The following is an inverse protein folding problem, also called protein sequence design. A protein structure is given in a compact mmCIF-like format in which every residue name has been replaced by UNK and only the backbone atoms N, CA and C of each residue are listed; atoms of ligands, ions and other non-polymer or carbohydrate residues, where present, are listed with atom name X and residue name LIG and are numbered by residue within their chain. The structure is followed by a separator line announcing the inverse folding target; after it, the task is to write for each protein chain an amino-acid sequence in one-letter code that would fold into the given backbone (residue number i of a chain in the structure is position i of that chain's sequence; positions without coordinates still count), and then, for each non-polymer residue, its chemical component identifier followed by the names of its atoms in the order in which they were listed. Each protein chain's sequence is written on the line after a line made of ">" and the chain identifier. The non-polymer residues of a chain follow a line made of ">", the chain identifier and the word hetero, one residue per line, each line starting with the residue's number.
data_IF_415344272841
#
_entry.id   IF_415344272841
#
_cell.length_a   1.000
_cell.length_b   1.000
_cell.length_c   1.000
_cell.angle_alpha   90.00
_cell.angle_beta   90.00
_cell.angle_gamma   90.00
#
_symmetry.space_group_name_H-M   'P 1'
#
loop_
_entity.id
_entity.type
_entity.pdbx_description
1 polymer ?
#
# COMPACT_ATOMS: atom_id res chain seq x y z
N UNK A 1 76.50 -73.00 9.14
CA UNK A 1 76.09 -73.10 7.92
C UNK A 1 75.29 -72.60 6.82
N UNK A 2 74.42 -72.98 5.99
CA UNK A 2 74.12 -71.97 4.88
C UNK A 2 72.41 -70.94 5.14
N UNK A 3 73.19 -69.98 4.50
CA UNK A 3 71.59 -68.99 3.78
C UNK A 3 70.90 -68.54 4.41
N UNK A 4 69.75 -67.39 3.26
CA UNK A 4 68.89 -66.97 3.42
C UNK A 4 68.24 -66.65 4.54
N UNK A 5 67.24 -65.75 5.31
CA UNK A 5 67.19 -64.42 4.74
C UNK A 5 66.25 -63.01 5.07
N UNK A 6 65.74 -62.11 4.71
CA UNK A 6 66.31 -61.26 4.06
C UNK A 6 65.78 -59.75 4.47
N UNK A 7 66.28 -58.46 4.27
CA UNK A 7 66.65 -57.22 5.03
C UNK A 7 64.72 -56.51 4.51
N UNK A 8 64.34 -55.96 5.35
CA UNK A 8 63.68 -54.83 5.37
C UNK A 8 63.59 -53.51 5.65
N UNK A 9 63.86 -52.00 4.92
CA UNK A 9 64.09 -51.06 5.45
C UNK A 9 63.00 -50.24 6.07
N UNK A 10 63.42 -49.52 7.23
CA UNK A 10 61.86 -48.60 7.40
C UNK A 10 62.51 -47.41 6.54
N UNK A 11 61.32 -46.50 6.15
CA UNK A 11 61.32 -44.62 5.68
C UNK A 11 60.91 -44.59 6.50
N UNK A 12 61.15 -43.20 7.05
CA UNK A 12 60.31 -42.38 7.69
C UNK A 12 59.31 -41.56 6.33
N UNK A 13 57.96 -41.98 6.66
CA UNK A 13 57.50 -40.98 5.18
C UNK A 13 56.85 -39.22 6.22
N UNK A 14 57.30 -38.15 5.75
CA UNK A 14 56.82 -37.13 5.95
C UNK A 14 55.11 -37.20 5.91
N UNK A 15 54.39 -37.14 6.10
CA UNK A 15 52.99 -36.67 5.94
C UNK A 15 52.48 -35.08 4.80
N UNK A 16 52.84 -35.15 4.01
CA UNK A 16 52.68 -34.00 3.09
C UNK A 16 51.06 -33.78 3.40
N UNK A 17 50.34 -32.71 3.80
CA UNK A 17 48.68 -32.15 3.94
C UNK A 17 48.47 -31.84 2.74
N UNK A 18 47.51 -32.33 2.05
CA UNK A 18 47.14 -31.24 0.50
C UNK A 18 46.54 -29.99 0.68
N UNK A 19 47.17 -29.20 -0.43
CA UNK A 19 46.42 -27.82 -0.27
C UNK A 19 45.42 -27.64 0.05
N UNK A 20 45.15 -28.60 -0.72
CA UNK A 20 43.03 -28.59 -0.78
C UNK A 20 42.26 -28.00 0.50
N UNK A 21 43.04 -28.51 1.55
CA UNK A 21 42.39 -28.54 2.89
C UNK A 21 42.04 -26.83 3.58
N UNK A 22 43.35 -26.36 3.37
CA UNK A 22 43.16 -24.73 3.38
C UNK A 22 42.37 -24.34 2.74
N UNK A 23 42.06 -24.47 0.92
CA UNK A 23 41.74 -24.20 0.17
C UNK A 23 39.89 -24.06 0.50
N UNK A 24 39.68 -25.26 0.77
CA UNK A 24 38.20 -25.88 1.34
C UNK A 24 38.11 -24.82 2.74
N UNK A 25 38.38 -24.87 3.49
CA UNK A 25 38.44 -24.02 4.83
C UNK A 25 38.17 -22.17 4.65
N UNK A 26 39.35 -21.91 3.82
CA UNK A 26 38.89 -20.31 3.08
C UNK A 26 37.75 -20.05 2.54
N UNK A 27 37.32 -21.19 1.26
CA UNK A 27 36.00 -20.79 0.82
C UNK A 27 34.56 -21.29 1.91
N UNK A 28 34.79 -21.84 2.51
CA UNK A 28 33.74 -22.36 3.38
C UNK A 28 33.89 -20.88 4.50
N UNK A 29 34.65 -20.72 4.77
CA UNK A 29 34.46 -19.26 5.53
C UNK A 29 34.27 -18.27 4.97
N UNK A 30 34.76 -17.83 3.38
CA UNK A 30 34.12 -17.00 2.61
C UNK A 30 32.61 -16.82 2.45
N UNK A 31 31.84 -18.30 2.29
CA UNK A 31 30.72 -18.13 2.40
C UNK A 31 30.33 -18.25 2.99
N UNK A 32 30.23 -18.20 4.44
CA UNK A 32 29.48 -18.30 5.76
C UNK A 32 29.78 -16.69 5.57
N UNK A 33 30.89 -16.05 5.28
CA UNK A 33 30.82 -14.16 5.79
C UNK A 33 30.21 -13.65 4.88
N UNK A 34 29.99 -14.40 3.64
CA UNK A 34 28.73 -13.71 2.94
C UNK A 34 27.31 -13.98 3.16
N UNK A 35 27.14 -15.00 3.89
CA UNK A 35 25.95 -15.12 4.54
C UNK A 35 25.48 -14.82 5.77
N UNK A 36 26.69 -14.49 6.87
CA UNK A 36 27.01 -13.70 7.71
C UNK A 36 26.84 -11.98 7.67
N UNK A 37 27.12 -11.70 6.79
CA UNK A 37 27.20 -10.19 6.24
C UNK A 37 26.46 -9.46 4.97
N UNK A 38 26.19 -10.52 4.36
CA UNK A 38 24.33 -10.33 3.50
C UNK A 38 23.26 -10.53 4.36
N UNK A 39 23.45 -9.40 5.54
CA UNK A 39 22.21 -8.28 5.88
C UNK A 39 21.53 -7.69 4.77
N UNK A 40 20.53 -9.03 4.38
CA UNK A 40 19.22 -7.90 3.60
C UNK A 40 18.77 -6.66 4.70
N UNK A 41 19.38 -5.54 4.48
CA UNK A 41 19.09 -4.53 4.89
C UNK A 41 17.48 -4.16 4.64
N UNK A 42 16.10 -5.32 4.81
CA UNK A 42 14.88 -4.97 5.24
C UNK A 42 14.52 -4.24 5.54
N UNK A 43 13.96 -3.15 4.91
CA UNK A 43 13.07 -1.87 5.08
C UNK A 43 11.78 -2.37 4.96
N UNK A 44 10.92 -3.39 6.22
CA UNK A 44 10.19 -3.59 6.73
C UNK A 44 9.41 -2.63 7.74
N UNK A 45 8.67 -1.72 7.59
CA UNK A 45 8.00 -1.08 8.32
C UNK A 45 7.01 -1.23 8.98
N UNK A 46 7.05 -1.70 10.60
CA UNK A 46 6.14 -2.27 11.00
C UNK A 46 5.41 -0.91 11.73
N UNK A 47 4.21 -0.44 11.37
CA UNK A 47 3.33 0.37 11.61
C UNK A 47 2.95 0.00 13.20
N UNK A 48 2.90 -0.14 14.19
CA UNK A 48 2.42 -0.28 15.20
C UNK A 48 1.43 0.83 15.56
N UNK A 49 0.52 0.62 16.20
CA UNK A 49 -0.57 1.11 16.56
C UNK A 49 -0.27 2.75 16.77
N UNK A 50 -1.11 3.75 15.63
CA UNK A 50 -0.51 5.24 15.77
C UNK A 50 -0.88 5.95 17.34
N UNK A 51 -0.32 6.62 17.62
CA UNK A 51 -0.53 7.50 18.83
C UNK A 51 -1.84 7.92 18.87
N UNK A 52 -2.62 8.08 20.12
CA UNK A 52 -3.95 8.64 20.39
C UNK A 52 -4.32 9.88 19.84
N UNK A 53 -3.08 10.69 19.91
CA UNK A 53 -3.06 12.39 20.05
C UNK A 53 -3.45 12.62 18.27
N UNK A 54 -3.43 11.76 17.28
CA UNK A 54 -3.25 11.82 15.81
C UNK A 54 -5.09 12.42 15.50
N UNK A 55 -5.62 13.03 15.84
CA UNK A 55 -6.35 13.99 14.73
C UNK A 55 -6.39 13.56 13.54
N UNK A 56 -6.97 12.74 12.88
CA UNK A 56 -7.00 12.49 11.69
C UNK A 56 -7.64 13.56 10.41
N UNK A 57 -8.47 14.49 11.25
CA UNK A 57 -9.38 15.52 10.51
C UNK A 57 -8.44 16.69 10.49
N UNK A 58 -6.84 16.79 10.78
CA UNK A 58 -6.25 18.34 11.01
C UNK A 58 -6.03 18.74 9.68
N UNK A 59 -6.50 18.34 8.68
CA UNK A 59 -6.13 19.04 7.26
C UNK A 59 -7.06 20.14 7.07
N UNK A 60 -8.08 20.21 7.97
CA UNK A 60 -9.19 21.28 7.58
C UNK A 60 -8.65 22.63 7.67
N UNK A 61 -7.22 22.95 8.06
CA UNK A 61 -7.03 24.16 8.19
C UNK A 61 -5.67 24.07 7.48
N UNK A 62 -5.39 23.29 6.61
CA UNK A 62 -4.67 23.16 6.40
C UNK A 62 -4.69 23.37 4.30
N UNK A 63 -5.77 22.57 4.14
CA UNK A 63 -6.28 22.41 2.92
C UNK A 63 -7.79 22.38 2.48
N UNK A 64 -8.33 23.17 1.96
CA UNK A 64 -9.65 22.97 1.56
C UNK A 64 -9.88 22.11 0.64
N UNK A 65 -10.97 21.24 0.23
CA UNK A 65 -11.12 21.09 -1.43
C UNK A 65 -11.85 21.83 -2.23
N UNK A 66 -11.04 21.66 -3.09
CA UNK A 66 -12.38 22.73 -4.23
C UNK A 66 -11.16 22.04 -5.57
N UNK A 67 -12.30 20.49 -5.87
CA UNK A 67 -11.87 20.02 -6.48
C UNK A 67 -12.54 20.67 -8.25
N UNK A 68 -11.78 20.26 -9.53
CA UNK A 68 -12.03 20.47 -10.92
C UNK A 68 -12.38 19.06 -11.27
N UNK A 69 -13.78 19.19 -11.98
CA UNK A 69 -14.08 17.65 -12.59
C UNK A 69 -14.08 17.50 -14.39
N UNK A 70 -13.84 16.97 -15.04
CA UNK A 70 -14.09 16.65 -16.18
C UNK A 70 -14.43 15.37 -16.79
N UNK A 71 -14.90 14.68 -18.03
CA UNK A 71 -15.68 13.88 -18.30
C UNK A 71 -14.40 13.82 -19.78
N UNK A 72 -13.75 12.97 -20.16
CA UNK A 72 -13.01 12.70 -20.92
C UNK A 72 -12.67 10.94 -21.37
N UNK A 73 -12.56 10.72 -22.72
CA UNK A 73 -12.26 9.12 -23.50
C UNK A 73 -13.37 7.70 -22.09
N UNK A 74 -15.04 8.58 -22.15
CA UNK A 74 -15.82 7.55 -21.73
C UNK A 74 -15.77 7.63 -19.94
N UNK A 75 -14.66 8.04 -19.33
CA UNK A 75 -14.19 8.14 -18.00
C UNK A 75 -14.61 9.76 -17.20
N UNK A 76 -14.60 10.05 -16.23
CA UNK A 76 -14.25 10.95 -14.53
C UNK A 76 -12.89 10.55 -14.65
N UNK A 77 -12.20 12.30 -15.12
CA UNK A 77 -11.29 12.80 -13.93
C UNK A 77 -11.71 13.85 -13.26
N UNK A 78 -11.15 13.94 -11.65
CA UNK A 78 -11.41 14.75 -10.85
C UNK A 78 -10.17 15.07 -10.31
N UNK A 79 -9.45 16.33 -10.03
CA UNK A 79 -8.66 16.53 -9.82
C UNK A 79 -8.16 17.76 -8.95
N UNK A 80 -7.25 18.28 -8.10
CA UNK A 80 -6.61 19.53 -7.56
C UNK A 80 -5.27 20.03 -7.39
N UNK A 81 -4.88 21.47 -7.75
CA UNK A 81 -3.56 21.61 -7.93
C UNK A 81 -3.12 22.49 -6.68
N UNK A 82 -2.57 22.22 -6.24
CA UNK A 82 -1.79 22.90 -4.90
C UNK A 82 -0.96 24.21 -5.35
N UNK A 83 -1.10 25.36 -4.52
CA UNK A 83 -0.13 26.61 -4.66
C UNK A 83 1.13 26.05 -5.00
N UNK A 84 2.23 26.40 -5.93
CA UNK A 84 3.54 26.04 -6.37
C UNK A 84 3.31 24.44 -6.39
N UNK A 85 3.03 23.49 -6.69
CA UNK A 85 3.10 21.53 -6.69
C UNK A 85 4.38 20.96 -6.97
N UNK A 86 5.12 19.94 -6.47
CA UNK A 86 6.75 19.98 -6.81
C UNK A 86 6.60 18.26 -7.22
N UNK A 87 4.83 17.98 -7.40
CA UNK A 87 4.88 16.75 -7.93
C UNK A 87 4.06 16.39 -8.46
N UNK A 88 3.06 15.47 -9.40
CA UNK A 88 2.00 15.29 -9.57
C UNK A 88 1.59 13.72 -9.27
N UNK A 89 0.85 13.89 -8.53
CA UNK A 89 0.21 12.44 -7.52
C UNK A 89 -0.95 11.78 -8.56
N UNK A 90 -1.31 10.40 -9.41
CA UNK A 90 -1.91 9.84 -9.78
C UNK A 90 -2.50 8.79 -9.05
N UNK A 91 -4.10 8.88 -8.53
CA UNK A 91 -4.37 7.52 -7.40
C UNK A 91 -5.30 6.74 -8.52
N UNK A 92 -5.59 5.57 -8.49
CA UNK A 92 -6.08 4.32 -8.82
C UNK A 92 -7.04 3.89 -7.56
N UNK A 93 -8.58 3.78 -7.17
CA UNK A 93 -8.94 2.95 -6.44
C UNK A 93 -8.95 1.64 -6.78
N UNK A 94 -9.89 1.00 -5.71
CA UNK A 94 -10.29 -0.50 -5.31
C UNK A 94 -11.05 -0.43 -6.35
N UNK A 95 -11.72 -2.13 -6.38
CA UNK A 95 -13.19 -2.71 -7.19
C UNK A 95 -14.08 -2.08 -6.20
N UNK A 96 -15.17 -1.64 -7.01
CA UNK A 96 -16.34 -0.48 -6.38
C UNK A 96 -16.15 0.79 -6.02
N UNK A 97 -14.70 1.15 -6.07
CA UNK A 97 -14.30 2.69 -6.16
C UNK A 97 -14.62 3.40 -7.17
N UNK A 98 -14.44 4.60 -7.13
CA UNK A 98 -14.74 5.85 -8.29
C UNK A 98 -13.85 6.85 -8.29
N UNK A 99 -13.64 7.83 -9.31
CA UNK A 99 -13.02 9.25 -8.48
C UNK A 99 -13.86 10.07 -7.77
N UNK A 100 -15.19 9.93 -7.50
CA UNK A 100 -15.79 10.99 -6.88
C UNK A 100 -15.75 10.19 -5.02
N UNK A 101 -14.68 9.04 -4.84
CA UNK A 101 -14.95 8.68 -3.75
C UNK A 101 -13.50 9.21 -2.91
N UNK A 102 -12.31 9.83 -3.89
CA UNK A 102 -11.29 10.47 -3.10
C UNK A 102 -11.56 12.42 -2.66
N UNK A 103 -12.74 12.67 -3.25
CA UNK A 103 -13.24 13.99 -3.02
C UNK A 103 -14.47 14.04 -2.21
N UNK A 104 -14.69 15.39 -1.01
CA UNK A 104 -15.55 15.92 -0.63
C UNK A 104 -16.78 16.50 -1.39
N UNK A 105 -18.27 15.76 -1.34
CA UNK A 105 -19.09 16.77 -1.52
C UNK A 105 -19.46 18.08 -1.43
N UNK A 106 -19.32 18.71 -2.36
CA UNK A 106 -19.10 20.58 -2.71
C UNK A 106 -19.90 20.88 -3.49
N UNK A 107 -20.07 22.01 -4.20
CA UNK A 107 -20.97 23.04 -5.05
C UNK A 107 -20.04 22.72 -6.53
N UNK A 108 -18.79 22.49 -6.72
CA UNK A 108 -17.98 22.06 -7.80
C UNK A 108 -17.89 20.75 -8.13
N UNK A 109 -18.57 19.54 -7.34
CA UNK A 109 -18.93 18.26 -7.14
C UNK A 109 -19.64 17.81 -6.24
N UNK A 110 -21.51 17.62 -6.47
CA UNK A 110 -22.12 17.55 -6.30
C UNK A 110 -22.38 15.84 -5.44
N UNK A 111 -22.02 15.28 -6.38
CA UNK A 111 -21.75 13.78 -6.96
C UNK A 111 -20.20 13.34 -6.34
N UNK A 112 -19.75 13.99 -5.54
CA UNK A 112 -18.45 13.51 -4.27
C UNK A 112 -18.53 12.86 -3.36
N UNK A 113 -18.03 11.59 -2.89
CA UNK A 113 -18.54 11.39 -1.44
C UNK A 113 -17.62 11.52 -0.28
N UNK A 114 -15.87 11.29 -0.13
CA UNK A 114 -15.58 11.22 0.29
C UNK A 114 -15.10 10.19 1.26
N UNK A 115 -14.78 8.79 0.61
CA UNK A 115 -14.45 7.84 1.76
C UNK A 115 -13.59 7.82 2.43
N UNK A 116 -13.58 7.59 3.78
CA UNK A 116 -12.50 7.73 4.74
C UNK A 116 -10.88 7.52 4.53
N UNK A 117 -10.45 6.91 3.95
CA UNK A 117 -8.99 6.76 3.80
C UNK A 117 -8.92 6.84 1.99
N UNK A 118 -9.58 7.10 1.10
CA UNK A 118 -9.82 8.00 -0.59
C UNK A 118 -9.07 9.61 0.40
N UNK A 119 -10.29 10.02 0.77
CA UNK A 119 -10.21 11.62 0.97
C UNK A 119 -9.10 11.84 1.68
N UNK A 120 -8.74 11.44 2.77
CA UNK A 120 -7.35 11.34 4.07
C UNK A 120 -5.88 11.28 2.94
N UNK A 121 -5.99 10.54 1.77
CA UNK A 121 -4.63 10.61 0.86
C UNK A 121 -4.65 11.49 0.14
N UNK A 122 -5.75 12.32 -0.05
CA UNK A 122 -5.51 13.97 -1.36
C UNK A 122 -5.53 14.55 -0.19
N UNK A 123 -5.87 14.69 1.03
CA UNK A 123 -5.52 15.64 1.54
C UNK A 123 -4.61 15.91 2.59
N UNK A 124 -3.68 14.71 2.47
CA UNK A 124 -2.37 14.58 2.61
C UNK A 124 -1.22 14.77 1.83
N UNK A 125 -1.99 14.49 0.40
CA UNK A 125 -1.01 14.88 -1.11
C UNK A 125 -1.06 16.10 -0.92
N UNK A 126 -2.39 16.74 -1.20
CA UNK A 126 -2.65 18.55 -1.38
C UNK A 126 -1.51 18.86 -0.32
N UNK A 127 -1.73 18.84 0.70
CA UNK A 127 -0.94 19.89 2.24
C UNK A 127 0.61 19.13 1.80
N UNK A 128 1.12 18.25 1.03
CA UNK A 128 2.59 17.96 0.97
C UNK A 128 2.76 18.96 -0.55
N UNK A 129 2.01 19.58 -1.43
CA UNK A 129 1.73 19.85 -2.47
C UNK A 129 2.26 19.27 -3.66
N UNK A 130 1.21 18.08 -3.11
CA UNK A 130 1.55 17.30 -4.51
C UNK A 130 0.39 17.77 -5.70
N UNK A 131 0.26 17.88 -6.81
CA UNK A 131 -0.77 18.09 -7.87
C UNK A 131 -1.52 16.50 -8.22
N UNK A 132 -3.14 16.58 -7.57
CA UNK A 132 -3.48 15.33 -7.34
C UNK A 132 -4.64 15.51 -8.85
N UNK A 133 -4.31 14.05 -9.17
CA UNK A 133 -5.13 13.47 -10.52
C UNK A 133 -5.79 12.07 -9.88
N UNK A 134 -6.89 11.95 -10.10
CA UNK A 134 -8.13 11.06 -9.67
C UNK A 134 -8.76 10.78 -10.93
N UNK A 135 -8.97 9.14 -11.59
CA UNK A 135 -9.64 8.79 -12.53
C UNK A 135 -10.28 7.74 -12.05
N UNK A 136 -12.07 7.35 -12.64
CA UNK A 136 -12.29 6.49 -12.39
C UNK A 136 -12.06 5.40 -13.60
N UNK A 137 -12.46 3.80 -13.26
CA UNK A 137 -12.03 2.84 -13.82
C UNK A 137 -13.66 2.93 -14.80
N UNK A 138 -13.41 2.41 -16.00
CA UNK A 138 -14.83 2.39 -16.75
C UNK A 138 -15.54 1.32 -16.08
N UNK A 139 -15.15 0.09 -15.68
CA UNK A 139 -16.21 -0.96 -15.05
C UNK A 139 -15.71 -1.30 -13.81
N UNK A 140 -16.42 -1.93 -13.09
CA UNK A 140 -16.14 -1.91 -11.42
C UNK A 140 -15.18 -2.18 -10.88
N UNK A 141 -13.76 -2.72 -11.63
CA UNK A 141 -12.37 -2.43 -11.33
C UNK A 141 -11.15 -2.13 -12.48
N UNK A 142 -10.24 -1.22 -12.50
CA UNK A 142 -9.67 -1.85 -13.74
C UNK A 142 -9.55 -2.58 -14.81
N UNK A 143 -9.63 -2.54 -15.88
CA UNK A 143 -9.09 -3.59 -16.85
C UNK A 143 -7.76 -3.00 -17.68
N UNK A 144 -6.69 -4.30 -17.69
CA UNK A 144 -5.30 -3.94 -18.53
C UNK A 144 -5.33 -4.00 -19.81
N UNK A 145 -6.44 -3.69 -20.66
CA UNK A 145 -6.56 -3.55 -21.92
C UNK A 145 -6.52 -2.31 -22.61
N UNK A 146 -7.16 -1.94 -23.21
CA UNK A 146 -8.09 -0.54 -23.87
C UNK A 146 -7.59 0.38 -22.65
N UNK A 147 -8.33 0.24 -21.65
CA UNK A 147 -8.47 1.07 -20.53
C UNK A 147 -7.23 1.59 -20.23
N UNK A 148 -5.90 1.24 -20.10
CA UNK A 148 -4.31 0.86 -19.64
C UNK A 148 -3.80 2.24 -20.81
N UNK A 149 -4.15 2.08 -22.48
CA UNK A 149 -4.06 3.56 -23.00
C UNK A 149 -4.53 4.43 -23.04
N UNK A 150 -6.14 4.41 -22.57
CA UNK A 150 -7.09 5.37 -22.04
C UNK A 150 -6.45 6.20 -21.07
N UNK A 151 -6.05 5.60 -19.64
CA UNK A 151 -5.61 6.34 -19.09
C UNK A 151 -4.20 6.68 -19.14
N UNK A 152 -3.55 6.66 -19.63
CA UNK A 152 -2.07 7.11 -20.12
C UNK A 152 -1.94 8.31 -20.94
N UNK A 153 -3.11 8.47 -21.85
CA UNK A 153 -3.67 9.33 -22.59
C UNK A 153 -4.30 10.70 -21.78
N UNK A 154 -4.94 10.23 -20.77
CA UNK A 154 -5.30 11.21 -19.80
C UNK A 154 -4.54 11.81 -18.79
N UNK A 155 -3.66 10.87 -18.16
CA UNK A 155 -2.84 11.24 -17.34
C UNK A 155 -1.78 12.10 -18.44
N UNK A 156 -1.04 11.95 -19.59
CA UNK A 156 0.15 12.83 -20.28
C UNK A 156 -0.60 14.21 -20.94
N UNK A 157 -1.93 13.51 -21.39
CA UNK A 157 -2.57 15.10 -21.84
C UNK A 157 -2.99 16.37 -20.82
N UNK A 158 -3.61 15.52 -19.08
CA UNK A 158 -3.88 16.42 -18.55
C UNK A 158 -1.64 17.44 -17.54
N UNK A 159 -1.51 16.47 -17.59
CA UNK A 159 -0.16 16.97 -17.06
C UNK A 159 0.53 18.05 -18.11
N UNK A 160 0.32 17.85 -19.25
CA UNK A 160 0.48 18.78 -20.89
C UNK A 160 -0.39 20.26 -20.40
N UNK A 161 -1.70 19.86 -20.08
CA UNK A 161 -2.05 20.65 -20.05
C UNK A 161 -2.42 22.02 -19.14
N UNK A 162 -2.27 21.08 -17.62
CA UNK A 162 -1.93 22.22 -16.57
C UNK A 162 -0.42 22.55 -16.26
N UNK A 163 0.42 22.33 -17.40
CA UNK A 163 1.52 22.90 -17.58
C UNK A 163 2.96 22.31 -16.35
N UNK A 164 2.39 20.73 -16.05
CA UNK A 164 3.15 20.19 -14.83
C UNK A 164 4.64 19.21 -15.40
N UNK A 165 4.44 19.23 -16.38
CA UNK A 165 5.48 18.17 -17.41
C UNK A 165 7.38 18.22 -17.26
N UNK A 166 7.41 19.33 -16.21
CA UNK A 166 8.56 19.36 -15.78
C UNK A 166 8.96 18.96 -14.43
N UNK A 167 7.23 18.31 -13.28
CA UNK A 167 7.66 17.25 -12.23
C UNK A 167 7.42 16.04 -11.93
N UNK A 168 8.30 15.69 -11.10
CA UNK A 168 8.13 14.21 -10.95
C UNK A 168 6.38 13.92 -11.05
N UNK A 169 6.27 12.66 -11.47
CA UNK A 169 4.76 11.84 -11.71
C UNK A 169 5.14 10.99 -10.55
N UNK A 170 4.52 10.47 -9.97
CA UNK A 170 3.83 9.41 -9.09
C UNK A 170 2.68 8.97 -8.90
N UNK A 171 2.07 7.46 -8.73
CA UNK A 171 0.97 6.75 -8.50
C UNK A 171 1.22 6.17 -7.36
N UNK A 172 -0.10 5.92 -6.86
CA UNK A 172 -0.77 5.01 -5.59
C UNK A 172 -2.30 4.40 -6.18
N UNK A 173 -2.21 3.24 -6.07
CA UNK A 173 -3.12 2.03 -6.79
C UNK A 173 -3.70 1.28 -5.13
N UNK A 174 -4.61 1.19 -5.46
CA UNK A 174 -5.34 0.40 -3.97
C UNK A 174 -5.94 -1.09 -5.03
N UNK A 175 -5.60 -1.81 -4.34
CA UNK A 175 -6.27 -3.69 -4.79
C UNK A 175 -6.17 -3.52 -6.95
N UNK A 176 -7.35 -3.24 -7.10
CA UNK A 176 -7.52 -3.26 -8.50
C UNK A 176 -6.61 -2.09 -9.05
N UNK A 177 -6.82 -1.18 -8.44
CA UNK A 177 -6.13 0.34 -8.77
C UNK A 177 -4.35 0.02 -8.67
N UNK A 178 -4.09 -0.91 -8.26
CA UNK A 178 -2.85 -1.18 -7.30
C UNK A 178 -2.15 -1.92 -8.25
N UNK A 179 -2.71 -3.01 -9.23
CA UNK A 179 -2.71 -4.51 -9.98
C UNK A 179 -2.95 -3.15 -11.09
N UNK A 180 -3.03 -2.41 -12.01
CA UNK A 180 -3.14 -1.40 -12.49
C UNK A 180 -2.17 -0.39 -12.75
N UNK A 181 -2.02 0.26 -11.73
CA UNK A 181 -0.50 1.08 -11.16
C UNK A 181 0.69 0.11 -11.47
N UNK A 182 0.51 -0.71 -11.02
CA UNK A 182 1.69 -2.18 -11.46
C UNK A 182 2.12 -2.11 -12.97
N UNK A 183 1.22 -2.58 -13.82
CA UNK A 183 1.16 -2.61 -15.29
C UNK A 183 1.35 -1.11 -15.86
N UNK A 184 0.69 0.09 -15.70
CA UNK A 184 0.68 1.27 -16.42
C UNK A 184 2.02 1.76 -16.14
N UNK A 185 2.64 1.70 -15.01
CA UNK A 185 4.49 1.77 -14.39
C UNK A 185 5.40 1.18 -15.87
N UNK A 186 4.99 0.08 -16.65
CA UNK A 186 5.87 -0.19 -17.44
C UNK A 186 5.63 0.47 -18.92
N UNK A 187 4.41 1.55 -19.17
CA UNK A 187 4.29 2.13 -20.15
C UNK A 187 4.64 3.35 -19.84
N UNK A 188 3.89 4.21 -18.59
CA UNK A 188 4.75 5.56 -18.35
C UNK A 188 5.61 5.92 -17.37
N UNK A 189 6.65 6.49 -17.47
CA UNK A 189 7.50 6.44 -16.62
C UNK A 189 7.02 7.28 -15.40
N UNK A 190 6.91 6.51 -14.16
CA UNK A 190 6.86 7.32 -12.87
C UNK A 190 8.26 7.42 -11.95
N UNK A 191 8.63 8.28 -11.13
CA UNK A 191 9.53 8.44 -10.50
C UNK A 191 9.48 7.33 -9.42
N UNK A 192 8.02 6.71 -8.75
CA UNK A 192 8.23 6.18 -8.01
C UNK A 192 6.52 5.68 -7.83
N UNK A 193 6.28 4.45 -7.11
CA UNK A 193 4.95 3.78 -7.41
C UNK A 193 4.66 3.73 -6.00
N UNK A 194 3.31 3.30 -5.15
CA UNK A 194 2.75 2.88 -4.31
C UNK A 194 1.77 1.63 -4.34
N UNK A 195 1.68 0.60 -3.88
CA UNK A 195 0.85 -0.58 -4.13
C UNK A 195 -0.13 -1.29 -2.93
N UNK A 196 -0.95 -0.23 -3.04
CA UNK A 196 -1.74 -0.60 -1.43
C UNK A 196 -2.88 -1.39 -1.58
N UNK A 197 -2.55 -2.56 -0.66
CA UNK A 197 -2.97 -3.80 -0.93
C UNK A 197 -3.16 -4.81 -2.01
N UNK A 198 -2.07 -4.68 -2.53
CA UNK A 198 -2.52 -5.20 -4.20
C UNK A 198 -0.41 -5.85 -4.27
N UNK A 199 -0.44 -7.28 -4.82
CA UNK A 199 0.56 -7.64 -4.86
C UNK A 199 1.66 -7.44 -6.63
N UNK A 200 0.59 -6.34 -7.53
CA UNK A 200 0.90 -6.23 -8.43
C UNK A 200 1.18 -7.49 -9.40
N UNK A 201 1.28 -7.10 -10.85
CA UNK A 201 1.32 -8.17 -11.92
C UNK A 201 2.53 -8.52 -12.71
N UNK A 202 3.60 -8.74 -11.73
CA UNK A 202 5.13 -8.71 -12.20
C UNK A 202 5.56 -10.19 -13.27
N UNK A 203 4.77 -11.06 -12.55
CA UNK A 203 4.05 -12.27 -13.53
C UNK A 203 3.67 -12.41 -14.81
N UNK A 204 2.59 -11.28 -15.20
CA UNK A 204 1.82 -11.11 -16.38
C UNK A 204 2.97 -10.46 -17.31
N UNK A 205 4.10 -9.33 -17.18
CA UNK A 205 4.61 -8.85 -17.65
C UNK A 205 6.28 -8.87 -17.86
N UNK A 206 6.70 -8.27 -18.57
CA UNK A 206 7.98 -8.16 -18.96
C UNK A 206 8.31 -6.99 -18.37
N UNK A 207 9.42 -7.07 -16.98
CA UNK A 207 9.50 -5.83 -16.12
C UNK A 207 10.97 -5.00 -16.85
N UNK A 208 10.88 -3.77 -17.23
CA UNK A 208 11.50 -2.43 -17.69
C UNK A 208 12.93 -2.65 -16.85
N UNK A 209 13.71 -2.31 -17.43
CA UNK A 209 15.15 -1.81 -16.65
C UNK A 209 14.69 -0.62 -15.99
N UNK A 210 14.01 0.24 -16.19
CA UNK A 210 13.92 1.37 -15.23
C UNK A 210 12.45 1.47 -15.14
N UNK A 211 12.03 0.32 -14.35
CA UNK A 211 10.90 -0.05 -13.62
C UNK A 211 10.80 0.63 -12.18
N UNK A 212 10.11 1.66 -12.15
CA UNK A 212 10.32 2.57 -10.94
C UNK A 212 10.27 1.94 -9.61
N UNK A 213 11.07 2.22 -8.63
CA UNK A 213 10.80 2.38 -7.06
C UNK A 213 9.51 1.95 -7.02
N UNK A 214 9.15 0.74 -6.01
CA UNK A 214 8.11 0.39 -5.81
C UNK A 214 7.61 0.25 -3.89
N UNK A 215 6.62 0.55 -3.48
CA UNK A 215 6.49 0.85 -1.98
C UNK A 215 5.08 -0.06 -2.07
N UNK A 216 5.34 -0.98 -1.14
CA UNK A 216 4.49 -2.16 -0.50
C UNK A 216 3.55 -2.03 0.53
N UNK A 217 2.22 -1.84 0.20
CA UNK A 217 1.17 -0.94 1.46
C UNK A 217 0.71 -2.34 1.88
N UNK A 218 0.64 -3.02 2.89
CA UNK A 218 -0.50 -4.14 3.15
C UNK A 218 -0.91 -4.79 4.51
N UNK A 219 -2.16 -5.21 4.70
CA UNK A 219 -2.21 -5.59 5.59
C UNK A 219 -2.00 -7.15 5.97
N UNK A 220 -1.15 -7.44 7.57
CA UNK A 220 -0.81 -8.79 7.49
C UNK A 220 -1.39 -10.11 7.47
N UNK A 221 -2.79 -9.28 7.91
CA UNK A 221 -4.03 -10.92 7.81
C UNK A 221 -4.44 -11.57 6.23
N UNK A 222 -4.48 -10.60 5.01
CA UNK A 222 -4.67 -10.92 3.86
C UNK A 222 -3.00 -12.04 3.59
N UNK A 223 -2.94 -13.07 4.32
CA UNK A 223 -1.92 -13.99 4.21
C UNK A 223 -1.51 -14.02 2.74
N UNK A 224 -2.66 -14.67 2.06
CA UNK A 224 -2.22 -14.70 0.27
C UNK A 224 -1.71 -13.71 -0.35
N UNK A 225 -1.92 -12.60 -0.07
CA UNK A 225 -1.48 -10.91 -0.56
C UNK A 225 0.61 -10.68 0.05
N UNK A 226 0.35 -10.93 1.43
CA UNK A 226 1.52 -10.77 1.67
C UNK A 226 2.36 -11.94 1.81
N UNK A 227 1.87 -13.05 1.06
CA UNK A 227 3.49 -14.36 0.51
C UNK A 227 3.78 -13.84 -0.64
N UNK A 228 2.66 -13.16 -1.84
CA UNK A 228 2.96 -12.60 -3.17
C UNK A 228 3.78 -11.45 -3.12
N UNK A 229 3.34 -10.66 -1.99
CA UNK A 229 4.17 -9.53 -1.92
C UNK A 229 5.75 -9.66 -1.90
N UNK A 230 5.47 -10.72 -0.58
CA UNK A 230 7.07 -11.18 -0.35
C UNK A 230 7.91 -12.17 -1.77
N UNK A 231 7.19 -12.79 -2.66
CA UNK A 231 7.55 -12.82 -3.56
C UNK A 231 8.12 -12.24 -5.17
N UNK A 232 7.79 -11.17 -5.01
CA UNK A 232 7.57 -10.10 -5.94
C UNK A 232 8.49 -8.57 -4.93
N UNK A 233 8.30 -8.97 -3.98
CA UNK A 233 9.56 -8.25 -3.68
C UNK A 233 11.28 -8.54 -4.21
N UNK A 234 11.37 -10.10 -4.02
CA UNK A 234 12.57 -10.79 -4.40
C UNK A 234 12.79 -10.60 -5.67
N UNK A 235 11.56 -10.73 -7.04
CA UNK A 235 11.91 -10.24 -8.35
C UNK A 235 12.18 -9.07 -8.56
N UNK A 236 11.54 -8.08 -8.18
CA UNK A 236 11.61 -6.71 -8.31
C UNK A 236 13.18 -6.25 -7.87
N UNK A 237 13.63 -7.02 -6.91
CA UNK A 237 15.22 -6.32 -5.97
C UNK A 237 16.09 -7.10 -7.04
N UNK A 238 16.19 -8.38 -7.62
CA UNK A 238 16.92 -9.16 -8.67
C UNK A 238 16.42 -8.00 -10.09
N UNK A 239 15.53 -7.42 -10.54
CA UNK A 239 15.37 -6.64 -11.39
C UNK A 239 16.00 -5.38 -11.27
N UNK A 240 16.56 -5.21 -9.82
CA UNK A 240 17.30 -4.06 -9.76
C UNK A 240 16.62 -2.08 -9.41
N UNK A 241 15.66 -2.96 -8.77
CA UNK A 241 14.36 -1.65 -8.52
C UNK A 241 14.37 -1.86 -6.99
N UNK A 242 14.49 -0.32 -6.82
CA UNK A 242 14.34 -0.44 -4.86
C UNK A 242 13.13 -0.32 -4.43
N UNK A 243 12.85 -1.40 -3.55
CA UNK A 243 11.58 -1.94 -3.20
C UNK A 243 11.94 -1.47 -1.04
N UNK A 244 10.59 -1.51 -1.23
CA UNK A 244 10.25 -1.41 0.47
C UNK A 244 8.95 -1.64 0.74
N UNK A 245 8.54 -1.91 2.31
CA UNK A 245 7.39 -2.69 2.55
C UNK A 245 6.78 -1.91 3.87
N UNK A 246 5.35 -1.97 3.67
CA UNK A 246 4.89 -1.61 4.84
C UNK A 246 3.60 -2.23 5.35
N UNK A 247 3.62 -2.89 6.52
CA UNK A 247 2.82 -3.73 7.03
C UNK A 247 1.88 -2.88 8.11
N UNK A 248 0.44 -3.01 7.95
CA UNK A 248 -0.74 -1.81 8.29
C UNK A 248 -1.20 -2.94 9.19
N UNK A 249 -0.81 -2.59 10.81
CA UNK A 249 -1.34 -3.25 11.95
C UNK A 249 -2.33 -3.09 11.96
N UNK A 250 -3.41 -4.13 12.58
CA UNK A 250 -4.73 -4.10 12.96
C UNK A 250 -4.70 -2.93 14.45
N UNK A 251 -5.53 -2.11 14.55
CA UNK A 251 -5.89 -1.24 15.71
C UNK A 251 -7.30 -1.45 16.20
N UNK A 252 -7.35 -0.92 17.57
CA UNK A 252 -8.29 -1.27 18.41
C UNK A 252 -9.46 0.15 18.23
N UNK A 253 -10.60 -0.50 18.17
CA UNK A 253 -11.88 0.55 17.87
C UNK A 253 -11.99 1.18 19.47
N UNK A 254 -12.47 2.93 19.58
CA UNK A 254 -12.86 3.57 20.46
C UNK A 254 -13.99 4.08 20.40
N UNK A 255 -14.57 4.36 21.60
CA UNK A 255 -15.96 5.47 20.88
C UNK A 255 -16.24 6.25 19.98
N UNK A 256 -14.86 6.74 20.40
CA UNK A 256 -15.14 8.15 19.11
C UNK A 256 -14.38 7.48 17.54
N UNK A 257 -13.80 6.42 17.85
CA UNK A 257 -13.41 5.72 16.47
C UNK A 257 -13.37 6.35 15.07
N UNK A 258 -15.16 5.42 15.13
CA UNK A 258 -15.52 5.97 13.49
C UNK A 258 -16.00 7.59 13.35
N UNK A 259 -16.41 8.29 14.66
CA UNK A 259 -16.53 9.66 14.72
C UNK A 259 -15.37 10.28 14.34
N UNK A 260 -14.30 10.18 14.61
CA UNK A 260 -12.97 10.67 14.36
C UNK A 260 -12.30 10.66 12.91
N UNK A 261 -12.82 9.79 11.68
CA UNK A 261 -12.70 9.20 10.78
C UNK A 261 -13.54 9.39 9.73
N UNK A 262 -15.00 9.18 9.94
CA UNK A 262 -16.23 9.04 9.02
C UNK A 262 -16.91 10.46 9.54
N UNK A 263 -16.22 11.07 7.76
CA UNK A 263 -16.82 12.60 7.91
C UNK A 263 -18.55 12.52 7.87
N UNK A 264 -19.33 13.47 8.65
CA UNK A 264 -20.78 13.24 8.70
C UNK A 264 -20.85 12.56 10.13
N UNK A 265 -20.25 11.36 10.29
CA UNK A 265 -20.96 10.56 11.38
C UNK A 265 -21.01 11.45 12.93
N UNK A 266 -22.15 11.36 13.35
CA UNK A 266 -21.85 11.94 15.19
C UNK A 266 -21.23 10.82 16.02
N UNK A 267 -21.11 11.72 17.33
CA UNK A 267 -19.72 11.51 18.16
C UNK A 267 -21.10 10.66 18.94
N UNK A 268 -22.46 10.49 19.45
CA UNK A 268 -22.58 9.62 19.88
C UNK A 268 -23.43 8.15 19.30
N UNK A 269 -23.29 8.41 18.04
CA UNK A 269 -23.72 7.36 16.79
C UNK A 269 -22.25 6.21 16.94
N UNK A 270 -21.13 6.76 16.82
CA UNK A 270 -20.07 6.27 17.31
C UNK A 270 -19.79 6.09 18.01
N UNK A 271 -20.27 6.40 19.48
CA UNK A 271 -20.39 5.22 20.71
C UNK A 271 -20.96 4.32 20.97
N UNK A 272 -22.48 4.73 20.61
CA UNK A 272 -23.69 3.76 20.30
C UNK A 272 -23.24 2.53 19.62
N UNK A 273 -22.38 2.52 18.24
CA UNK A 273 -21.97 1.51 17.50
C UNK A 273 -20.87 0.36 18.24
N UNK A 274 -20.24 0.82 18.59
CA UNK A 274 -18.76 0.47 19.80
C UNK A 274 -19.32 -0.27 20.67
N UNK A 275 -20.02 0.36 21.32
CA UNK A 275 -21.27 -0.07 22.57
C UNK A 275 -22.25 -1.75 21.93
N UNK A 276 -22.43 -1.28 21.01
CA UNK A 276 -23.30 -2.25 20.65
C UNK A 276 -22.42 -3.52 19.93
N UNK A 277 -21.22 -3.29 19.20
CA UNK A 277 -20.16 -4.34 19.02
C UNK A 277 -19.53 -5.01 19.94
N UNK A 278 -19.46 -4.58 21.51
CA UNK A 278 -18.96 -4.76 22.45
C UNK A 278 -20.16 -5.86 23.37
N UNK A 279 -21.26 -5.57 23.21
CA UNK A 279 -22.54 -6.33 23.33
C UNK A 279 -22.68 -7.64 22.81
N UNK A 280 -22.18 -7.57 21.78
CA UNK A 280 -22.38 -8.55 20.45
C UNK A 280 -20.99 -9.57 20.59
N UNK A 281 -20.34 -8.78 21.04
CA UNK A 281 -19.07 -9.60 20.92
C UNK A 281 -17.71 -9.71 19.74
N UNK A 282 -18.15 -8.94 19.04
CA UNK A 282 -17.57 -8.41 17.88
C UNK A 282 -16.43 -7.81 18.04
N UNK A 283 -16.56 -6.76 19.27
CA UNK A 283 -14.96 -6.37 19.42
C UNK A 283 -14.65 -7.59 20.41
N UNK A 284 -13.17 -7.27 21.10
CA UNK A 284 -12.48 -7.97 21.98
C UNK A 284 -12.60 -7.36 23.34
N UNK A 285 -11.88 -7.63 24.37
CA UNK A 285 -12.14 -6.49 26.21
C UNK A 285 -11.02 -5.50 25.75
N UNK A 286 -10.26 -5.62 24.78
CA UNK A 286 -9.11 -3.94 24.30
C UNK A 286 -9.67 -3.61 23.16
N UNK A 287 -10.73 -3.67 22.50
CA UNK A 287 -11.72 -3.27 21.35
C UNK A 287 -11.02 -3.72 20.07
N UNK A 288 -10.15 -4.52 20.18
CA UNK A 288 -9.80 -5.20 18.42
C UNK A 288 -10.91 -6.03 17.82
N UNK A 289 -11.09 -6.46 16.23
CA UNK A 289 -11.91 -6.79 15.82
C UNK A 289 -11.52 -8.13 15.89
N UNK A 290 -12.44 -9.26 15.93
CA UNK A 290 -11.95 -10.38 16.69
C UNK A 290 -12.67 -11.14 15.02
N UNK A 291 -12.94 -10.48 14.00
CA UNK A 291 -13.15 -10.83 12.33
C UNK A 291 -13.27 -9.85 11.38
N UNK A 292 -13.15 -10.08 10.23
CA UNK A 292 -13.00 -8.88 9.32
C UNK A 292 -14.30 -8.58 9.10
N UNK A 293 -14.45 -6.77 9.60
CA UNK A 293 -15.47 -6.40 8.97
C UNK A 293 -16.49 -6.41 8.45
N UNK A 294 -16.42 -6.50 6.97
CA UNK A 294 -17.23 -6.90 6.08
C UNK A 294 -17.68 -8.43 6.49
N UNK A 295 -17.12 -9.12 6.48
CA UNK A 295 -17.45 -10.78 7.34
C UNK A 295 -18.30 -11.10 8.39
N UNK A 296 -18.24 -9.83 9.55
CA UNK A 296 -19.05 -9.85 10.59
C UNK A 296 -20.99 -8.91 10.42
N UNK A 297 -21.42 -9.59 11.10
CA UNK A 297 -22.98 -9.67 11.20
C UNK A 297 -23.54 -8.22 11.70
N UNK A 298 -22.40 -7.23 11.79
CA UNK A 298 -22.63 -5.75 12.33
C UNK A 298 -24.19 -5.15 12.08
N UNK A 299 -23.99 -5.46 10.81
CA UNK A 299 -25.54 -4.82 9.99
C UNK A 299 -27.07 -5.40 10.37
N UNK A 300 -27.10 -6.48 10.58
CA UNK A 300 -27.99 -7.21 11.13
C UNK A 300 -28.27 -6.83 12.32
N UNK A 301 -27.27 -7.41 13.93
CA UNK A 301 -27.18 -7.01 14.66
C UNK A 301 -27.79 -4.95 14.99
N UNK A 302 -27.04 -4.46 14.32
CA UNK A 302 -27.82 -2.82 14.56
C UNK A 302 -29.59 -2.70 13.70
N UNK A 303 -29.41 -3.74 12.83
CA UNK A 303 -31.24 -3.66 12.11
C UNK A 303 -31.96 -3.87 13.67
N UNK A 304 -31.59 -5.30 14.23
CA UNK A 304 -32.24 -6.04 15.27
C UNK A 304 -32.45 -5.21 16.51
N UNK A 305 -31.44 -4.10 16.98
CA UNK A 305 -31.04 -3.76 17.92
C UNK A 305 -31.68 -2.50 18.28
N UNK A 306 -31.27 -1.57 17.18
CA UNK A 306 -31.23 -0.01 17.01
C UNK A 306 -31.64 0.34 15.85
N UNK A 307 -32.62 -0.01 14.82
CA UNK A 307 -33.20 0.19 13.76
C UNK A 307 -32.99 1.44 13.37
N UNK A 308 -32.59 2.21 11.99
CA UNK A 308 -32.38 3.53 11.36
C UNK A 308 -31.45 4.15 12.42
N UNK A 309 -30.43 3.61 13.58
CA UNK A 309 -29.47 4.42 13.98
C UNK A 309 -28.60 5.05 13.01
N UNK A 310 -28.47 4.72 11.92
CA UNK A 310 -27.29 5.19 10.95
C UNK A 310 -27.91 4.74 9.45
N UNK A 311 -27.56 6.29 9.27
CA UNK A 311 -28.11 6.72 7.49
C UNK A 311 -27.31 5.96 6.67
N UNK A 312 -28.04 4.96 5.42
CA UNK A 312 -27.55 4.22 4.30
C UNK A 312 -26.44 4.41 3.80
N UNK A 313 -25.88 5.91 3.60
CA UNK A 313 -24.89 6.14 3.06
C UNK A 313 -23.45 6.06 4.12
N UNK A 314 -23.38 6.12 5.16
CA UNK A 314 -22.99 6.05 6.37
C UNK A 314 -22.83 4.17 6.56
N UNK A 315 -23.69 3.12 6.24
CA UNK A 315 -23.20 2.03 6.14
C UNK A 315 -22.03 1.73 5.79
N UNK A 316 -21.55 2.57 4.36
CA UNK A 316 -20.03 1.65 3.49
C UNK A 316 -18.96 2.24 4.66
N UNK A 317 -18.92 3.22 4.95
CA UNK A 317 -17.89 4.23 5.25
C UNK A 317 -17.54 3.26 6.62
N UNK A 318 -18.48 2.68 7.51
CA UNK A 318 -18.85 1.76 8.71
C UNK A 318 -17.93 0.90 8.36
N UNK A 319 -18.37 -0.05 7.39
CA UNK A 319 -18.17 -1.49 6.61
C UNK A 319 -16.63 -1.38 6.76
N UNK A 320 -16.23 -0.42 5.79
CA UNK A 320 -14.34 0.13 5.56
C UNK A 320 -13.68 0.64 7.20
N UNK A 321 -13.88 1.01 7.55
CA UNK A 321 -13.20 1.28 8.91
C UNK A 321 -13.50 0.21 9.59
N UNK A 322 -14.20 -0.61 9.81
CA UNK A 322 -14.36 -1.84 10.53
C UNK A 322 -13.30 -3.36 10.03
N UNK A 323 -12.99 -3.04 8.58
CA UNK A 323 -12.06 -3.92 7.93
C UNK A 323 -10.86 -3.08 8.39
N UNK A 324 -10.55 -2.10 7.93
CA UNK A 324 -9.45 -1.40 8.26
C UNK A 324 -8.72 -2.05 9.75
N UNK A 325 -9.53 -1.53 10.88
CA UNK A 325 -9.58 -2.15 11.93
C UNK A 325 -9.49 -3.45 12.63
N UNK A 326 -9.79 -4.07 11.56
CA UNK A 326 -8.94 -5.80 11.55
C UNK A 326 -8.19 -5.98 10.77
N UNK A 327 -7.29 -4.58 10.00
CA UNK A 327 -6.12 -5.17 9.48
C UNK A 327 -6.30 -6.07 8.26
N UNK A 328 -7.34 -6.33 7.44
CA UNK A 328 -7.75 -7.43 5.59
C UNK A 328 -8.24 -6.37 5.23
N UNK A 329 -7.48 -6.57 3.80
CA UNK A 329 -7.56 -6.10 2.78
C UNK A 329 -8.58 -4.63 2.42
N UNK A 330 -7.75 -3.32 3.03
CA UNK A 330 -8.40 -2.38 3.19
C UNK A 330 -7.91 -1.45 2.38
N UNK A 331 -8.53 -0.16 2.11
CA UNK A 331 -7.20 0.70 1.41
C UNK A 331 -7.00 1.70 2.60
N UNK A 332 -5.88 2.21 2.63
CA UNK A 332 -5.26 2.96 3.80
C UNK A 332 -4.84 4.57 3.49
N UNK A 333 -5.24 5.16 4.39
CA UNK A 333 -4.66 7.06 4.60
C UNK A 333 -3.32 6.65 6.23
N UNK A 334 -3.32 5.75 7.00
CA UNK A 334 -2.78 5.67 8.42
C UNK A 334 -1.03 5.53 8.16
N UNK A 335 -0.55 4.87 6.96
CA UNK A 335 0.81 5.48 6.84
C UNK A 335 0.89 6.77 5.75
N UNK A 336 0.25 7.36 5.84
CA UNK A 336 0.45 8.56 4.38
C UNK A 336 1.69 9.28 4.60
N UNK A 337 1.84 9.10 5.85
CA UNK A 337 3.61 10.04 6.39
C UNK A 337 4.72 9.05 6.00
N UNK A 338 4.37 7.78 5.72
CA UNK A 338 5.54 6.49 5.11
C UNK A 338 5.71 6.89 3.94
N UNK A 339 4.53 6.56 3.15
CA UNK A 339 4.02 6.83 1.56
C UNK A 339 4.64 7.81 0.85
N UNK A 340 4.04 9.23 1.43
CA UNK A 340 4.19 10.25 1.02
C UNK A 340 6.15 10.59 1.28
N UNK A 341 6.85 10.01 2.27
CA UNK A 341 8.28 10.25 2.46
C UNK A 341 8.86 9.25 1.14
N UNK A 342 8.20 8.53 0.68
CA UNK A 342 8.71 6.87 0.14
C UNK A 342 8.56 8.22 -1.18
N UNK A 343 7.59 8.62 -1.68
CA UNK A 343 7.55 9.40 -3.02
C UNK A 343 8.74 10.67 -3.08
N UNK A 344 8.27 11.35 -2.50
CA UNK A 344 9.38 12.40 -1.87
C UNK A 344 11.43 11.99 -1.81
N UNK A 345 11.50 10.95 -1.29
CA UNK A 345 12.86 10.33 -1.55
C UNK A 345 13.01 10.07 -2.67
N UNK A 346 12.08 9.72 -4.17
CA UNK A 346 12.54 9.03 -4.92
C UNK A 346 12.16 10.86 -6.57
N UNK A 347 11.89 11.82 -6.01
CA UNK A 347 11.33 12.59 -6.75
C UNK A 347 12.77 13.37 -7.48
N UNK A 348 14.07 13.25 -7.66
CA UNK A 348 15.06 13.55 -8.03
C UNK A 348 15.82 13.28 -9.22
#
# INVERSE_FOLDING_TARGET
>A
MLNRGTKLKAWHGQKKYPVVVPVMFVVTVSVALVFLFHRNDEKRIQAYGLPPERKWNRFESLVQFNPKREFRNGTDLIWQIPDSPKAVLFLAHGCSGRAVNFWDKSPKCPECVGLPEERLLVLHALARKFAVLTISSAGRCWAFGEERLIVEDIITWWVKRQNLGKLPLVALGASSGGYFVSVIANDLKFSSITLVIAEGLFDHMDIREDYPPTLFVHMPKDLRRQQKITEFIEVLRNKGVDVAEIECMELPLSPTFLFDRIPGLDQTISATLFNLFREKGFVDENGYMKRDGRATRWKDALQDSKPNLLEKDLVHPVEEELNLAFAYHEMTSLQSEEIFKWFESHMA
#
